data_IF_891451769836
#
_entry.id   IF_891451769836
#
_cell.length_a   1.000
_cell.length_b   1.000
_cell.length_c   1.000
_cell.angle_alpha   90.00
_cell.angle_beta   90.00
_cell.angle_gamma   90.00
#
_symmetry.space_group_name_H-M   'P 1'
#
loop_
_entity.id
_entity.type
_entity.pdbx_description
1 polymer ?
#
# COMPACT_ATOMS: atom_id res chain seq x y z
N UNK A 1 9.46 7.60 -2.35
CA UNK A 1 9.11 8.40 -3.42
C UNK A 1 9.11 7.77 -4.90
N UNK A 2 8.73 7.32 -5.70
CA UNK A 2 8.66 6.61 -7.26
C UNK A 2 8.79 7.60 -8.24
N UNK A 3 10.05 7.52 -8.57
CA UNK A 3 10.66 8.29 -10.61
C UNK A 3 9.17 8.12 -10.34
N UNK A 4 8.88 9.85 -11.17
CA UNK A 4 7.27 9.88 -11.87
C UNK A 4 6.11 9.97 -11.54
N UNK A 5 5.96 9.05 -10.36
CA UNK A 5 4.35 9.31 -9.47
C UNK A 5 4.25 8.93 -8.04
N UNK A 6 3.28 9.78 -7.59
CA UNK A 6 2.64 9.54 -6.23
C UNK A 6 1.91 8.48 -5.86
N UNK A 7 2.22 7.92 -4.54
CA UNK A 7 1.71 6.50 -4.13
C UNK A 7 -0.35 6.96 -4.29
N UNK A 8 -0.61 8.09 -3.57
CA UNK A 8 -2.03 8.14 -3.60
C UNK A 8 -2.39 8.55 -4.92
N UNK A 9 -1.63 9.06 -5.94
CA UNK A 9 -2.46 8.89 -7.47
C UNK A 9 -2.24 7.85 -7.87
N UNK A 10 -1.26 6.72 -7.81
CA UNK A 10 -1.05 5.38 -8.33
C UNK A 10 -2.15 4.93 -7.89
N UNK A 11 -2.39 4.60 -6.63
CA UNK A 11 -3.96 3.60 -6.36
C UNK A 11 -5.13 4.30 -7.02
N UNK A 12 -5.41 5.17 -6.92
CA UNK A 12 -6.59 6.08 -7.68
C UNK A 12 -6.24 5.58 -9.53
N UNK A 13 -5.76 5.47 -9.85
CA UNK A 13 -5.69 4.48 -10.61
C UNK A 13 -6.06 2.90 -10.84
N UNK A 14 -4.99 2.32 -9.97
CA UNK A 14 -5.61 1.06 -9.54
C UNK A 14 -6.64 0.77 -9.71
N UNK A 15 -7.67 1.90 -8.78
CA UNK A 15 -8.59 1.47 -8.34
C UNK A 15 -10.15 1.82 -9.81
N UNK A 16 -9.37 2.53 -10.43
CA UNK A 16 -10.13 2.92 -11.59
C UNK A 16 -10.30 1.81 -12.61
N UNK A 17 -9.28 0.88 -12.27
CA UNK A 17 -8.95 0.08 -13.29
C UNK A 17 -10.23 -1.61 -12.89
N UNK A 18 -10.81 -1.94 -14.05
CA UNK A 18 -11.91 -2.88 -13.75
C UNK A 18 -11.35 -4.59 -13.13
N UNK A 19 -10.27 -4.46 -13.12
CA UNK A 19 -9.70 -6.00 -13.28
C UNK A 19 -8.95 -5.53 -12.12
N UNK A 20 -7.98 -4.41 -11.89
CA UNK A 20 -7.00 -4.55 -10.75
C UNK A 20 -7.91 -3.52 -9.39
N UNK A 21 -8.91 -3.31 -9.54
CA UNK A 21 -9.80 -2.36 -8.52
C UNK A 21 -9.87 -3.42 -7.23
N UNK A 22 -9.72 -4.36 -7.43
CA UNK A 22 -9.81 -5.55 -6.05
C UNK A 22 -8.67 -5.76 -5.33
N UNK A 23 -7.94 -5.22 -6.09
CA UNK A 23 -6.15 -5.46 -6.01
C UNK A 23 -5.75 -5.37 -4.25
N UNK A 24 -5.47 -5.97 -3.03
CA UNK A 24 -5.35 -5.62 -2.16
C UNK A 24 -3.70 -4.94 -1.72
N UNK A 25 -3.99 -3.57 -1.53
CA UNK A 25 -2.81 -2.91 -1.08
C UNK A 25 -1.99 -2.27 0.39
N UNK A 26 -0.56 -3.00 0.36
CA UNK A 26 -0.06 -2.14 1.45
C UNK A 26 0.56 -1.05 1.16
N UNK A 27 0.79 0.14 1.78
CA UNK A 27 1.98 1.67 1.72
C UNK A 27 2.69 1.34 2.87
N UNK A 28 3.95 1.35 1.96
CA UNK A 28 5.08 1.77 2.93
C UNK A 28 5.57 3.36 2.88
N UNK A 29 5.75 3.79 3.44
CA UNK A 29 5.83 5.19 3.76
C UNK A 29 7.04 5.26 4.99
N UNK A 30 7.85 6.53 4.51
CA UNK A 30 9.01 6.85 5.78
C UNK A 30 8.40 8.51 5.59
N UNK A 31 7.46 9.11 5.40
CA UNK A 31 6.93 10.21 5.35
C UNK A 31 5.62 10.03 6.68
N UNK A 32 5.09 11.07 7.95
CA UNK A 32 3.93 10.82 8.63
C UNK A 32 2.73 11.56 7.35
N UNK A 33 1.76 10.52 6.36
CA UNK A 33 1.21 10.29 5.53
C UNK A 33 0.34 9.16 5.20
N UNK A 34 0.07 8.38 6.76
CA UNK A 34 -0.60 7.32 6.92
C UNK A 34 -1.80 7.05 6.92
N UNK A 35 -2.40 8.03 6.06
CA UNK A 35 -4.01 8.11 5.45
C UNK A 35 -4.27 8.53 4.84
N UNK A 36 -3.49 9.02 3.40
CA UNK A 36 -3.59 9.52 2.02
C UNK A 36 -4.15 8.12 1.39
N UNK A 37 -4.38 7.01 1.33
CA UNK A 37 -5.44 5.75 1.12
C UNK A 37 -6.47 5.00 1.89
N UNK A 38 -7.60 5.31 1.66
CA UNK A 38 -8.57 4.76 2.37
C UNK A 38 -8.56 3.13 2.77
N UNK A 39 -8.44 2.31 1.89
CA UNK A 39 -8.61 1.22 1.72
C UNK A 39 -7.42 -0.09 1.68
N UNK A 40 -5.93 0.99 1.83
CA UNK A 40 -5.07 0.02 2.40
C UNK A 40 -5.63 -1.08 3.74
N UNK A 41 -4.82 -2.45 2.93
CA UNK A 41 -4.70 -3.57 4.30
C UNK A 41 -3.78 -3.22 5.33
N UNK A 42 -2.57 -2.61 5.03
CA UNK A 42 -1.65 -1.86 5.98
C UNK A 42 -0.98 -0.72 5.60
N UNK A 43 -0.57 -0.08 6.69
CA UNK A 43 0.63 0.74 6.78
C UNK A 43 1.80 0.41 7.22
N UNK A 44 2.90 0.92 6.58
CA UNK A 44 3.94 0.14 7.61
C UNK A 44 5.07 1.30 6.96
N UNK A 45 5.45 2.12 8.12
CA UNK A 45 6.47 2.89 8.50
C UNK A 45 7.68 2.51 8.48
N UNK A 46 8.95 3.18 7.61
CA UNK A 46 10.26 2.79 7.31
C UNK A 46 10.81 3.38 8.28
N UNK A 47 11.85 2.97 9.19
CA UNK A 47 12.69 1.46 8.68
C UNK A 47 11.00 0.45 9.29
N UNK A 48 11.14 -0.59 8.27
CA UNK A 48 10.11 -1.63 9.21
C UNK A 48 10.83 -2.89 8.96
N UNK A 49 10.09 -3.50 9.97
CA UNK A 49 10.44 -5.31 10.37
C UNK A 49 10.36 -5.57 8.87
N UNK A 50 10.63 -6.44 8.63
CA UNK A 50 10.90 -7.62 7.60
C UNK A 50 9.95 -9.01 8.13
N UNK A 51 9.95 -9.51 9.08
CA UNK A 51 9.24 -10.62 9.05
C UNK A 51 7.61 -9.79 9.58
N UNK A 52 7.93 -9.12 10.02
CA UNK A 52 6.92 -8.20 10.69
C UNK A 52 5.65 -7.90 8.98
N UNK A 53 6.27 -7.76 7.80
CA UNK A 53 5.82 -7.46 6.61
C UNK A 53 5.00 -8.22 6.16
N UNK A 54 5.95 -10.02 6.36
CA UNK A 54 5.88 -11.00 5.80
C UNK A 54 4.70 -11.37 6.55
N UNK A 55 4.36 -11.47 7.74
CA UNK A 55 2.90 -11.61 8.52
C UNK A 55 1.49 -11.14 7.81
N UNK A 56 1.98 -9.59 7.62
CA UNK A 56 1.05 -8.80 7.35
C UNK A 56 0.79 -9.40 5.85
N UNK A 57 1.47 -9.69 4.70
CA UNK A 57 1.16 -10.54 3.69
C UNK A 57 0.18 -11.74 3.38
N UNK A 58 0.77 -13.05 4.35
CA UNK A 58 0.17 -13.99 4.42
C UNK A 58 -1.26 -13.61 4.96
N UNK A 59 -1.26 -13.03 6.16
CA UNK A 59 -2.87 -12.81 6.37
C UNK A 59 -3.84 -11.95 5.27
N UNK A 60 -3.07 -11.65 4.40
CA UNK A 60 -3.26 -10.83 3.48
C UNK A 60 -3.64 -11.72 1.83
N UNK A 61 -3.12 -12.94 2.05
CA UNK A 61 -3.25 -13.35 0.42
C UNK A 61 -4.25 -14.80 0.80
N UNK A 62 -4.56 -15.30 2.12
CA UNK A 62 -5.30 -16.17 3.02
C UNK A 62 -5.60 -17.25 2.13
#
# INVERSE_FOLDING_TARGET
QMPGEWGPRFYRKLRLDKELKSTPVIVISGIDGDHAIKDAVAFVRKPFDPEKLIGIIKNTIG
#
